data_IF_598709631443
#
_entry.id   IF_598709631443
#
_cell.length_a   1.000
_cell.length_b   1.000
_cell.length_c   1.000
_cell.angle_alpha   90.00
_cell.angle_beta   90.00
_cell.angle_gamma   90.00
#
_symmetry.space_group_name_H-M   'P 1'
#
loop_
_entity.id
_entity.type
_entity.pdbx_description
1 polymer ?
#
# COMPACT_ATOMS: atom_id res chain seq x y z
N UNK A 1 62.86 -27.05 -29.46
CA UNK A 1 62.95 -26.74 -30.86
C UNK A 1 61.77 -26.98 -31.43
N UNK A 2 60.98 -25.70 -31.61
CA UNK A 2 60.98 -24.44 -32.25
C UNK A 2 61.29 -25.28 -34.09
N UNK A 3 59.59 -24.98 -34.15
CA UNK A 3 59.91 -24.34 -36.07
C UNK A 3 58.80 -23.60 -36.18
N UNK A 4 58.70 -22.27 -36.24
CA UNK A 4 58.07 -21.30 -36.84
C UNK A 4 58.05 -21.08 -38.06
N UNK A 5 56.49 -19.95 -38.67
CA UNK A 5 56.63 -19.92 -40.05
C UNK A 5 54.77 -19.51 -39.77
N UNK A 6 54.66 -18.28 -39.50
CA UNK A 6 55.01 -16.70 -40.48
C UNK A 6 53.77 -16.57 -41.93
N UNK A 7 53.09 -15.90 -41.30
CA UNK A 7 52.03 -15.28 -42.36
C UNK A 7 52.01 -14.36 -43.69
N UNK A 8 51.54 -14.17 -44.54
CA UNK A 8 50.84 -12.92 -44.31
C UNK A 8 49.23 -11.97 -44.37
N UNK A 9 49.07 -11.12 -44.68
CA UNK A 9 47.97 -10.38 -44.35
C UNK A 9 47.18 -10.42 -45.55
N UNK A 10 45.83 -9.77 -45.57
CA UNK A 10 45.42 -9.01 -46.82
C UNK A 10 44.51 -8.05 -46.20
N UNK A 11 44.24 -7.16 -46.21
CA UNK A 11 43.32 -6.02 -45.60
C UNK A 11 42.40 -6.14 -47.32
N UNK A 12 41.52 -5.96 -47.01
CA UNK A 12 40.46 -5.09 -48.27
C UNK A 12 39.52 -4.43 -46.99
N UNK A 13 39.52 -3.22 -47.59
CA UNK A 13 38.74 -1.86 -47.05
C UNK A 13 37.44 -1.65 -48.70
N UNK A 14 35.99 -2.11 -48.78
CA UNK A 14 35.42 -1.49 -49.06
C UNK A 14 34.19 -0.91 -48.80
N UNK A 15 34.18 0.88 -48.45
CA UNK A 15 33.56 1.21 -47.88
C UNK A 15 32.31 1.70 -49.44
N UNK A 16 31.22 1.56 -48.92
CA UNK A 16 30.34 1.57 -49.46
C UNK A 16 29.28 3.04 -48.56
N UNK A 17 29.33 4.34 -49.26
CA UNK A 17 28.48 5.65 -48.60
C UNK A 17 27.14 5.31 -48.95
N UNK A 18 26.15 5.17 -48.40
CA UNK A 18 24.69 5.45 -48.42
C UNK A 18 24.09 6.36 -47.50
N UNK A 19 24.37 7.47 -47.77
CA UNK A 19 23.21 9.12 -47.66
C UNK A 19 22.15 8.56 -47.55
N UNK A 20 20.86 8.79 -46.42
CA UNK A 20 20.56 9.53 -45.63
C UNK A 20 19.29 9.22 -44.90
N UNK A 21 19.02 9.43 -43.43
CA UNK A 21 17.83 9.94 -42.73
C UNK A 21 18.19 10.26 -41.21
N UNK A 22 18.69 11.65 -41.08
CA UNK A 22 18.69 11.61 -39.89
C UNK A 22 17.30 11.88 -38.89
N UNK A 23 17.26 11.06 -38.29
CA UNK A 23 15.86 11.26 -37.20
C UNK A 23 16.51 11.26 -35.88
N UNK A 24 16.48 12.89 -35.16
CA UNK A 24 16.90 12.68 -33.86
C UNK A 24 16.52 11.51 -32.88
N UNK A 25 17.32 11.14 -32.31
CA UNK A 25 17.37 10.11 -30.94
C UNK A 25 18.03 11.02 -30.03
N UNK A 26 17.27 11.44 -28.99
CA UNK A 26 17.59 12.43 -28.06
C UNK A 26 18.04 11.74 -26.65
N UNK A 27 19.05 11.06 -27.06
CA UNK A 27 20.14 10.37 -25.80
C UNK A 27 20.14 11.41 -24.91
N UNK A 28 20.26 11.35 -23.49
CA UNK A 28 20.96 12.41 -22.65
C UNK A 28 21.47 11.49 -21.37
N UNK A 29 22.67 11.75 -21.42
CA UNK A 29 23.87 11.11 -21.40
C UNK A 29 23.74 9.66 -19.93
N UNK A 30 24.90 8.73 -20.74
CA UNK A 30 24.49 7.73 -19.69
C UNK A 30 25.49 8.22 -18.46
N UNK A 31 25.04 8.00 -17.45
CA UNK A 31 25.46 7.60 -15.96
C UNK A 31 25.75 6.43 -15.74
N UNK A 32 26.60 6.15 -15.99
CA UNK A 32 26.99 4.67 -14.89
C UNK A 32 25.94 3.59 -14.69
N UNK A 33 25.67 2.63 -15.61
CA UNK A 33 24.90 1.59 -15.27
C UNK A 33 25.32 1.01 -14.16
N UNK A 34 24.52 1.24 -13.07
CA UNK A 34 24.53 0.25 -11.69
C UNK A 34 23.76 -0.87 -12.06
N UNK A 35 24.77 -2.26 -11.76
CA UNK A 35 24.53 -3.47 -12.56
C UNK A 35 23.28 -4.16 -10.50
N UNK A 36 21.88 -4.12 -11.48
CA UNK A 36 21.26 -5.03 -10.94
C UNK A 36 19.56 -5.05 -10.24
N UNK A 37 19.42 -4.06 -9.93
CA UNK A 37 17.97 -3.04 -9.82
C UNK A 37 17.14 -3.49 -10.96
N UNK A 38 16.09 -4.10 -10.54
CA UNK A 38 14.71 -4.31 -11.35
C UNK A 38 13.93 -3.86 -10.85
N UNK A 39 13.29 -2.49 -11.96
CA UNK A 39 12.00 -1.77 -11.31
C UNK A 39 10.71 -2.33 -11.41
N UNK A 40 10.14 -2.33 -11.06
CA UNK A 40 8.72 -2.44 -11.67
C UNK A 40 7.60 -1.03 -11.24
N UNK A 41 7.25 -0.63 -12.30
CA UNK A 41 6.59 0.63 -12.62
C UNK A 41 4.90 0.17 -13.28
N UNK A 42 4.35 -0.80 -12.85
CA UNK A 42 2.97 -1.49 -13.11
C UNK A 42 2.57 -1.05 -14.22
N UNK A 43 3.48 -0.71 -15.41
CA UNK A 43 3.69 -0.99 -17.00
C UNK A 43 3.13 -2.69 -17.47
N UNK A 44 3.42 -3.62 -16.62
CA UNK A 44 3.55 -4.73 -17.15
C UNK A 44 3.01 -5.78 -16.38
N UNK A 45 2.55 -6.60 -16.02
CA UNK A 45 2.16 -7.72 -15.21
C UNK A 45 3.11 -8.74 -15.29
N UNK A 46 3.55 -8.40 -13.92
CA UNK A 46 4.63 -9.22 -13.93
C UNK A 46 6.22 -8.46 -14.18
N UNK A 47 6.93 -8.64 -13.03
CA UNK A 47 8.47 -8.49 -13.71
C UNK A 47 9.17 -10.01 -13.45
N UNK A 48 10.07 -10.02 -14.60
CA UNK A 48 11.30 -11.44 -14.70
C UNK A 48 11.83 -11.36 -12.82
N UNK A 49 11.54 -12.56 -12.09
CA UNK A 49 12.19 -13.12 -10.90
C UNK A 49 13.33 -12.76 -10.59
N UNK A 50 13.86 -11.60 -9.66
CA UNK A 50 15.23 -11.21 -9.43
C UNK A 50 15.15 -10.85 -7.82
N UNK A 51 16.79 -10.98 -7.44
CA UNK A 51 16.88 -11.10 -6.20
C UNK A 51 16.30 -9.51 -5.79
N UNK A 52 16.08 -7.81 -5.84
CA UNK A 52 16.49 -7.07 -5.46
C UNK A 52 15.09 -6.57 -6.65
N UNK A 53 13.94 -6.12 -6.31
CA UNK A 53 13.07 -5.24 -6.81
C UNK A 53 12.74 -4.08 -6.35
N UNK A 54 12.83 -2.82 -7.35
CA UNK A 54 12.49 -1.63 -6.69
C UNK A 54 10.75 -1.13 -7.45
N UNK A 55 9.68 -1.06 -6.13
CA UNK A 55 8.48 -0.36 -6.76
C UNK A 55 7.93 0.72 -6.67
N UNK A 56 7.49 1.18 -7.71
CA UNK A 56 7.36 2.69 -7.49
C UNK A 56 6.46 3.27 -8.47
N UNK A 57 5.45 4.02 -8.37
CA UNK A 57 4.69 4.54 -8.77
C UNK A 57 5.30 5.63 -10.44
N UNK A 58 4.94 5.20 -11.45
CA UNK A 58 5.40 6.10 -12.27
C UNK A 58 5.44 7.28 -12.52
N UNK A 59 6.37 8.30 -13.08
CA UNK A 59 5.99 9.72 -13.18
C UNK A 59 5.03 10.13 -14.53
N UNK A 60 4.95 9.16 -15.38
CA UNK A 60 3.68 9.60 -16.38
C UNK A 60 2.45 9.42 -15.27
N UNK A 61 2.01 8.45 -14.68
CA UNK A 61 0.77 7.98 -14.19
C UNK A 61 0.98 9.59 -12.81
N UNK A 62 1.59 9.41 -12.09
CA UNK A 62 1.80 10.74 -11.46
C UNK A 62 1.33 12.18 -11.74
N UNK A 63 1.89 12.36 -12.79
CA UNK A 63 1.38 13.70 -13.74
C UNK A 63 -0.02 13.60 -13.83
N UNK A 64 -0.50 12.29 -14.60
CA UNK A 64 -2.21 12.32 -14.80
C UNK A 64 -3.21 11.61 -13.73
N UNK A 65 -2.84 11.91 -12.38
CA UNK A 65 -3.14 11.19 -11.05
C UNK A 65 -3.30 13.21 -10.44
N UNK A 66 -2.53 13.98 -10.58
CA UNK A 66 -2.90 15.13 -10.41
C UNK A 66 -2.48 15.12 -8.83
N UNK A 67 -3.97 15.73 -8.34
CA UNK A 67 -4.00 16.11 -6.81
C UNK A 67 -3.38 14.67 -5.94
N UNK A 68 -4.58 13.46 -6.73
CA UNK A 68 -4.10 12.09 -6.02
C UNK A 68 -2.63 11.56 -6.15
N UNK A 69 -1.76 12.07 -6.28
CA UNK A 69 -0.31 11.91 -6.68
C UNK A 69 0.20 12.63 -5.19
N UNK A 70 -0.52 13.83 -4.78
CA UNK A 70 0.11 14.68 -3.61
C UNK A 70 -0.60 13.72 -1.98
N UNK A 71 -1.64 13.45 -2.65
CA UNK A 71 -1.89 12.15 -1.37
C UNK A 71 -0.90 11.07 -1.18
N UNK A 72 -0.15 11.14 -2.22
CA UNK A 72 0.41 9.43 -1.75
C UNK A 72 2.07 9.25 -0.62
N UNK A 73 1.66 8.39 0.32
CA UNK A 73 2.66 8.28 1.26
C UNK A 73 3.98 7.88 0.93
N UNK A 74 4.24 7.04 -0.57
CA UNK A 74 5.21 6.24 -0.57
C UNK A 74 5.95 6.85 -1.75
N UNK A 75 7.50 6.95 -1.75
CA UNK A 75 8.11 7.56 -3.15
C UNK A 75 8.11 6.14 -3.92
N UNK A 76 9.19 5.22 -3.24
CA UNK A 76 9.63 4.03 -3.69
C UNK A 76 9.46 2.98 -2.64
N UNK A 77 9.53 1.54 -2.95
CA UNK A 77 9.69 0.44 -2.11
C UNK A 77 10.82 -0.68 -2.83
N UNK A 78 12.03 -0.57 -1.53
CA UNK A 78 13.02 -1.81 -2.62
C UNK A 78 13.03 -2.88 -1.59
N UNK A 79 12.12 -4.11 -2.64
CA UNK A 79 11.91 -5.42 -2.04
C UNK A 79 13.10 -6.07 -2.00
N UNK A 80 13.45 -6.94 -1.61
CA UNK A 80 14.94 -8.55 -1.64
C UNK A 80 14.28 -9.59 -0.67
N UNK A 81 14.95 -10.19 -1.55
CA UNK A 81 14.74 -11.66 -0.36
C UNK A 81 15.59 -11.69 0.63
N UNK A 82 15.08 -12.35 2.28
CA UNK A 82 16.12 -12.24 2.80
C UNK A 82 16.02 -13.87 3.06
N UNK A 83 18.04 -14.00 3.28
CA UNK A 83 18.08 -15.34 3.48
C UNK A 83 18.34 -15.56 4.99
N UNK A 84 17.54 -17.16 5.15
CA UNK A 84 17.25 -17.64 6.28
C UNK A 84 18.05 -18.99 6.22
N UNK A 85 18.32 -19.59 7.93
CA UNK A 85 19.09 -20.37 7.78
C UNK A 85 18.48 -22.03 7.85
N UNK A 86 17.07 -21.65 7.94
CA UNK A 86 16.34 -22.91 7.85
C UNK A 86 15.40 -23.43 6.94
N UNK A 87 15.32 -22.57 6.24
CA UNK A 87 14.29 -22.70 4.69
C UNK A 87 12.86 -23.03 5.06
N UNK A 88 12.50 -22.90 6.14
CA UNK A 88 10.70 -23.59 6.37
C UNK A 88 10.04 -22.49 5.87
N UNK A 89 10.14 -20.74 5.86
CA UNK A 89 9.77 -20.05 5.95
C UNK A 89 10.92 -18.82 4.66
N UNK A 90 9.88 -18.20 4.02
CA UNK A 90 10.83 -17.11 3.47
C UNK A 90 10.12 -15.87 4.24
N UNK A 91 11.11 -15.19 3.81
CA UNK A 91 11.46 -13.85 4.37
C UNK A 91 11.58 -12.81 3.45
N UNK A 92 10.98 -11.35 3.53
CA UNK A 92 11.47 -10.66 2.30
C UNK A 92 11.66 -9.26 3.14
N UNK A 93 12.86 -8.18 3.32
CA UNK A 93 12.33 -7.07 3.31
C UNK A 93 12.19 -6.26 2.54
N UNK A 94 11.56 -5.04 2.96
CA UNK A 94 11.30 -3.82 2.28
C UNK A 94 12.06 -2.73 2.81
N UNK A 95 12.38 -2.13 1.93
CA UNK A 95 13.09 -0.82 2.07
C UNK A 95 12.46 0.55 1.62
N UNK A 96 11.69 1.03 2.79
CA UNK A 96 10.62 2.41 2.36
C UNK A 96 10.94 3.41 2.35
N UNK A 97 11.09 4.04 0.67
CA UNK A 97 11.52 5.72 1.27
C UNK A 97 10.03 6.30 0.78
N UNK A 98 9.76 7.56 1.61
CA UNK A 98 8.42 8.03 2.39
C UNK A 98 8.81 9.64 1.25
N UNK A 99 7.28 9.32 1.19
CA UNK A 99 7.20 11.11 0.75
C UNK A 99 7.25 12.21 1.69
N UNK A 100 7.65 13.70 1.40
CA UNK A 100 7.86 14.85 2.23
C UNK A 100 6.44 14.63 3.11
N UNK A 101 7.33 14.81 4.66
CA UNK A 101 6.01 14.92 5.73
C UNK A 101 5.87 13.17 6.11
N UNK A 102 6.05 12.09 5.57
CA UNK A 102 5.67 10.87 6.28
C UNK A 102 6.72 10.60 6.90
N UNK A 103 6.64 8.86 7.39
CA UNK A 103 5.30 8.16 7.77
C UNK A 103 4.40 9.49 8.93
N UNK A 104 4.56 10.27 9.05
CA UNK A 104 3.89 11.38 10.19
C UNK A 104 2.45 11.24 9.94
N UNK A 105 2.52 11.51 8.62
CA UNK A 105 0.54 11.93 8.14
C UNK A 105 0.02 10.74 8.41
N UNK A 106 0.62 9.59 7.69
CA UNK A 106 -0.12 7.80 7.81
C UNK A 106 -0.20 7.76 9.30
N UNK A 107 0.86 7.72 10.28
CA UNK A 107 0.52 7.89 11.83
C UNK A 107 -0.72 8.44 12.13
N UNK A 108 -0.91 9.71 11.92
CA UNK A 108 -1.64 10.78 12.70
C UNK A 108 -3.03 10.53 12.06
N UNK A 109 -3.18 9.61 11.08
CA UNK A 109 -4.12 9.48 9.91
C UNK A 109 -5.11 8.31 11.02
N UNK A 110 -4.17 7.56 11.01
CA UNK A 110 -4.52 5.97 11.44
C UNK A 110 -4.88 5.80 12.80
N UNK A 111 -4.23 6.74 14.10
CA UNK A 111 -4.56 6.77 15.53
C UNK A 111 -5.85 7.30 16.14
N UNK A 112 -6.08 6.54 16.66
CA UNK A 112 -7.48 6.43 17.83
C UNK A 112 -7.77 8.43 17.30
N UNK A 113 -7.26 9.26 17.36
CA UNK A 113 -8.12 10.81 17.21
C UNK A 113 -8.41 11.01 15.93
N UNK A 114 -7.37 10.75 14.67
CA UNK A 114 -7.58 10.27 13.39
C UNK A 114 -8.80 9.57 12.83
N UNK A 115 -9.09 8.34 13.22
CA UNK A 115 -10.20 7.57 13.35
C UNK A 115 -11.61 8.29 13.92
N UNK A 116 -11.17 9.00 14.86
CA UNK A 116 -12.42 9.42 15.46
C UNK A 116 -12.74 10.86 14.04
N UNK A 117 -11.83 11.46 13.96
CA UNK A 117 -11.95 12.87 13.51
C UNK A 117 -12.94 12.14 11.64
N UNK A 118 -12.26 10.80 11.20
CA UNK A 118 -12.72 10.38 9.79
C UNK A 118 -13.94 10.32 9.94
N UNK A 119 -14.27 9.09 11.31
CA UNK A 119 -15.72 8.75 11.29
C UNK A 119 -16.84 9.77 11.52
N UNK A 120 -16.23 11.14 12.46
CA UNK A 120 -17.11 12.63 11.95
C UNK A 120 -17.33 13.13 11.03
N UNK A 121 -16.35 12.96 9.84
CA UNK A 121 -16.38 13.88 8.54
C UNK A 121 -17.76 13.05 8.32
N UNK A 122 -17.34 11.43 8.09
CA UNK A 122 -18.23 10.87 7.42
C UNK A 122 -19.50 10.51 7.71
N UNK A 123 -19.66 10.91 9.20
CA UNK A 123 -20.95 10.69 9.63
C UNK A 123 -21.65 12.06 8.99
N UNK A 124 -21.06 13.26 9.48
CA UNK A 124 -21.44 14.48 8.66
C UNK A 124 -21.76 14.46 6.71
N UNK A 125 -20.87 14.14 6.98
CA UNK A 125 -21.16 14.00 5.04
C UNK A 125 -22.54 13.01 4.71
N UNK A 126 -22.88 11.81 5.63
CA UNK A 126 -23.98 11.08 5.34
C UNK A 126 -25.35 11.71 5.78
N UNK A 127 -25.32 12.03 7.07
CA UNK A 127 -26.31 12.90 7.53
C UNK A 127 -26.84 14.76 6.78
N UNK A 128 -25.80 14.91 5.68
CA UNK A 128 -25.55 16.38 5.76
C UNK A 128 -25.93 17.75 6.43
N UNK A 129 -25.47 17.14 7.64
CA UNK A 129 -25.69 17.98 9.33
C UNK A 129 -24.28 18.76 9.05
N UNK A 130 -24.52 19.84 9.67
CA UNK A 130 -23.78 20.73 9.32
C UNK A 130 -22.81 20.38 10.93
N UNK A 131 -23.20 19.90 12.18
CA UNK A 131 -22.29 19.66 13.07
C UNK A 131 -22.86 18.12 13.91
N UNK A 132 -22.36 17.51 14.46
CA UNK A 132 -22.11 16.59 15.51
C UNK A 132 -23.19 16.41 16.61
N UNK A 133 -23.54 17.36 17.08
CA UNK A 133 -24.40 18.22 18.20
C UNK A 133 -26.15 18.14 17.40
N UNK A 134 -25.94 18.47 16.09
CA UNK A 134 -27.04 18.60 15.16
C UNK A 134 -27.51 17.09 14.75
N UNK A 135 -26.79 15.72 14.98
CA UNK A 135 -27.18 14.61 15.02
C UNK A 135 -27.31 13.94 16.17
N UNK A 136 -26.76 14.19 17.17
CA UNK A 136 -26.79 13.96 18.40
C UNK A 136 -28.59 14.37 18.53
N UNK A 137 -28.71 15.52 18.40
CA UNK A 137 -30.13 16.14 18.97
C UNK A 137 -31.47 15.25 17.81
N UNK A 138 -31.24 15.32 16.34
CA UNK A 138 -31.74 14.80 15.61
C UNK A 138 -32.30 12.51 15.55
N UNK A 139 -31.02 12.40 16.37
CA UNK A 139 -31.03 10.76 16.84
C UNK A 139 -31.81 11.37 18.26
N UNK A 140 -31.93 11.63 18.99
CA UNK A 140 -32.72 11.91 20.49
C UNK A 140 -34.34 12.31 20.26
N UNK A 141 -34.75 13.15 19.02
CA UNK A 141 -35.86 13.12 18.48
C UNK A 141 -36.52 11.71 18.09
N UNK A 142 -35.69 10.84 16.91
CA UNK A 142 -36.36 9.79 16.64
C UNK A 142 -36.18 8.63 17.35
N UNK A 143 -35.55 8.61 18.87
CA UNK A 143 -35.36 7.98 19.91
C UNK A 143 -37.07 8.69 20.77
N UNK A 144 -37.54 9.46 21.00
CA UNK A 144 -38.47 10.18 21.64
C UNK A 144 -39.96 9.69 21.31
N UNK A 145 -39.75 10.28 19.42
CA UNK A 145 -40.64 9.69 18.68
C UNK A 145 -40.93 7.96 18.56
N UNK A 146 -39.97 7.33 18.59
CA UNK A 146 -40.13 5.83 18.97
C UNK A 146 -40.58 5.58 19.95
N UNK A 147 -40.62 6.05 21.45
CA UNK A 147 -40.96 5.51 22.30
C UNK A 147 -42.64 5.94 22.60
N UNK A 148 -42.62 7.32 22.30
CA UNK A 148 -44.16 7.64 22.00
C UNK A 148 -45.00 6.56 21.34
N UNK A 149 -44.50 6.18 20.58
CA UNK A 149 -45.32 5.52 19.33
C UNK A 149 -44.84 3.50 20.26
N UNK A 150 -44.48 3.39 21.06
CA UNK A 150 -44.29 2.14 21.74
C UNK A 150 -43.30 1.51 20.68
N UNK A 151 -42.63 1.87 19.70
CA UNK A 151 -41.85 1.36 19.00
C UNK A 151 -40.68 0.14 19.90
N UNK A 152 -40.45 -0.84 19.50
CA UNK A 152 -39.31 -1.75 20.30
C UNK A 152 -37.81 -1.07 20.11
N UNK A 153 -37.04 -1.12 21.44
CA UNK A 153 -35.38 -0.82 20.87
C UNK A 153 -34.81 -1.08 19.62
N UNK A 154 -35.47 -2.27 19.01
CA UNK A 154 -34.60 -3.27 17.98
C UNK A 154 -35.39 -2.18 16.37
N UNK A 155 -36.69 -1.23 16.30
CA UNK A 155 -37.41 -0.54 15.47
C UNK A 155 -36.51 0.72 15.68
N UNK A 156 -36.51 1.59 16.75
CA UNK A 156 -35.76 2.99 16.88
C UNK A 156 -34.14 2.76 16.57
N UNK A 157 -33.82 1.36 16.59
CA UNK A 157 -32.35 1.26 15.98
C UNK A 157 -32.00 1.26 14.72
N UNK A 158 -33.37 0.41 14.22
CA UNK A 158 -33.27 0.90 12.37
C UNK A 158 -33.82 2.01 11.86
N UNK A 159 -34.29 2.97 12.56
CA UNK A 159 -34.60 4.32 12.44
C UNK A 159 -33.20 5.05 12.40
N UNK A 160 -32.62 5.07 13.47
CA UNK A 160 -31.49 5.39 13.87
C UNK A 160 -30.43 4.92 12.51
N UNK A 161 -30.47 3.75 12.19
CA UNK A 161 -29.17 3.06 11.25
C UNK A 161 -29.85 3.53 9.73
N UNK A 162 -31.39 4.19 9.53
CA UNK A 162 -31.96 4.59 7.82
C UNK A 162 -31.37 6.32 8.12
N UNK A 163 -31.35 6.97 9.06
CA UNK A 163 -30.69 8.40 9.01
C UNK A 163 -29.49 8.16 9.18
N UNK A 164 -29.01 7.79 10.30
CA UNK A 164 -27.38 8.04 10.47
C UNK A 164 -26.80 6.90 10.03
N UNK A 165 -27.08 5.39 9.36
CA UNK A 165 -26.13 5.03 8.76
C UNK A 165 -25.21 4.21 10.21
N UNK A 166 -25.51 4.34 11.41
CA UNK A 166 -25.19 4.08 12.71
C UNK A 166 -25.65 2.55 12.50
N UNK A 167 -24.58 1.27 12.72
CA UNK A 167 -25.31 -0.15 13.09
C UNK A 167 -26.06 -0.04 14.16
N UNK A 168 -26.82 -0.87 14.10
CA UNK A 168 -28.54 -0.71 14.92
C UNK A 168 -27.79 -1.74 16.69
N UNK A 169 -26.54 -2.17 16.76
CA UNK A 169 -25.68 -2.71 17.37
C UNK A 169 -25.54 -1.20 18.72
N UNK A 170 -24.96 -0.22 18.19
CA UNK A 170 -25.25 1.12 19.08
C UNK A 170 -26.22 1.55 20.02
N UNK A 171 -27.49 1.26 19.31
CA UNK A 171 -28.62 1.70 20.28
C UNK A 171 -28.87 0.60 21.61
N UNK A 172 -28.97 1.04 22.14
CA UNK A 172 -29.34 0.21 23.64
C UNK A 172 -30.79 0.64 24.06
N UNK A 173 -31.87 0.21 24.86
CA UNK A 173 -32.88 0.81 25.40
C UNK A 173 -32.59 1.62 26.33
N UNK A 174 -32.65 2.98 26.43
CA UNK A 174 -32.33 4.00 27.55
C UNK A 174 -31.25 4.54 27.34
N UNK A 175 -30.59 4.20 26.08
CA UNK A 175 -29.55 4.93 25.30
C UNK A 175 -30.14 6.36 24.84
N UNK A 176 -29.54 7.84 25.13
CA UNK A 176 -29.52 8.76 24.47
C UNK A 176 -28.67 9.37 22.96
N UNK A 177 -28.82 9.67 22.02
CA UNK A 177 -28.42 10.20 21.03
C UNK A 177 -27.05 10.60 20.84
N UNK A 178 -26.86 11.33 22.23
CA UNK A 178 -25.27 11.25 22.43
C UNK A 178 -24.51 9.88 22.85
N UNK A 179 -24.86 9.03 23.49
CA UNK A 179 -24.48 7.74 23.53
C UNK A 179 -24.18 6.98 22.48
N UNK A 180 -25.71 6.74 21.99
CA UNK A 180 -25.16 6.38 20.08
C UNK A 180 -23.80 7.03 19.22
N UNK A 181 -23.96 8.39 19.35
CA UNK A 181 -23.21 8.57 18.28
C UNK A 181 -21.39 8.65 18.96
N UNK A 182 -21.32 8.88 20.92
CA UNK A 182 -20.22 8.22 20.98
C UNK A 182 -19.44 7.00 20.61
N UNK A 183 -20.29 6.06 20.71
CA UNK A 183 -20.38 4.83 20.54
C UNK A 183 -20.23 3.95 19.49
N UNK A 184 -20.74 4.99 18.28
CA UNK A 184 -20.52 4.93 16.66
C UNK A 184 -18.93 5.39 16.67
N UNK A 185 -18.35 6.55 17.54
CA UNK A 185 -17.31 7.49 17.15
C UNK A 185 -16.06 6.85 17.97
N UNK A 186 -16.22 5.77 19.06
CA UNK A 186 -15.37 5.08 19.57
C UNK A 186 -14.99 3.82 18.88
N UNK A 187 -16.70 3.06 18.45
CA UNK A 187 -16.19 1.62 18.23
C UNK A 187 -15.16 1.23 16.87
N UNK A 188 -14.46 1.84 16.36
CA UNK A 188 -13.44 2.13 15.66
C UNK A 188 -11.70 1.26 16.74
N UNK A 189 -11.89 1.24 18.04
CA UNK A 189 -10.64 1.21 18.79
C UNK A 189 -10.30 0.00 19.33
N UNK A 190 -11.12 -1.11 19.04
CA UNK A 190 -10.24 -2.37 19.96
C UNK A 190 -8.93 -2.57 19.50
N UNK A 191 -8.34 -2.23 20.31
CA UNK A 191 -6.83 -2.41 20.54
C UNK A 191 -5.60 -1.32 20.55
N UNK A 192 -5.00 -0.97 21.31
CA UNK A 192 -3.44 -0.06 21.24
C UNK A 192 -3.05 -0.03 19.85
N UNK A 193 -3.55 1.03 18.97
CA UNK A 193 -3.32 1.11 18.24
C UNK A 193 -1.38 1.81 17.78
N UNK A 194 -0.55 0.83 17.91
CA UNK A 194 1.02 1.08 17.71
C UNK A 194 1.37 1.94 16.47
N UNK A 195 1.99 3.19 16.47
CA UNK A 195 2.54 3.52 15.08
C UNK A 195 2.85 2.11 14.12
N UNK A 196 4.01 1.58 14.54
CA UNK A 196 3.99 0.07 13.76
C UNK A 196 2.75 -0.54 13.34
N UNK A 197 2.10 -0.78 13.88
CA UNK A 197 0.89 -1.39 13.64
C UNK A 197 -0.29 -0.83 12.71
N UNK A 198 0.10 0.56 13.07
CA UNK A 198 -0.93 1.46 11.73
C UNK A 198 0.16 1.51 10.57
N UNK A 199 1.36 1.30 10.17
CA UNK A 199 1.99 1.53 9.58
C UNK A 199 1.45 0.25 8.29
N UNK A 200 2.02 -0.63 9.60
CA UNK A 200 1.80 -2.29 8.69
C UNK A 200 0.12 -2.37 8.16
N UNK A 201 -0.22 -2.70 8.87
CA UNK A 201 -1.58 -2.15 8.34
C UNK A 201 -2.03 -1.28 7.39
N UNK A 202 -1.59 -0.37 7.10
CA UNK A 202 -1.61 0.57 5.38
C UNK A 202 -0.85 0.13 4.68
N UNK A 203 0.11 -0.77 4.31
CA UNK A 203 0.63 -1.25 3.98
C UNK A 203 -0.12 -2.60 3.54
N UNK A 204 -1.33 -2.92 3.85
CA UNK A 204 -1.83 -4.34 4.02
C UNK A 204 -1.31 -5.42 4.24
N UNK A 205 -0.19 -5.06 5.36
CA UNK A 205 0.84 -6.18 5.99
C UNK A 205 0.01 -6.51 7.01
N UNK A 206 -0.83 -6.98 6.89
CA UNK A 206 -1.96 -7.66 7.76
C UNK A 206 -1.55 -8.98 8.69
N UNK A 207 -1.18 -9.04 9.87
CA UNK A 207 -1.04 -10.47 10.56
C UNK A 207 -1.79 -10.87 11.53
N UNK A 208 -1.93 -12.22 11.69
CA UNK A 208 -2.68 -12.56 12.56
C UNK A 208 -2.09 -12.15 14.17
N UNK A 209 -0.39 -11.51 14.20
CA UNK A 209 -0.30 -10.77 15.43
C UNK A 209 0.41 -9.46 15.04
N UNK A 210 0.82 -8.81 15.94
CA UNK A 210 0.67 -7.32 16.46
C UNK A 210 2.48 -7.47 15.55
N UNK A 211 3.05 -6.48 15.11
CA UNK A 211 4.06 -6.47 14.29
C UNK A 211 5.34 -6.22 15.68
N UNK A 212 6.01 -6.94 15.49
CA UNK A 212 7.29 -6.59 16.32
C UNK A 212 8.79 -5.81 16.12
N UNK A 213 9.31 -6.03 16.92
CA UNK A 213 10.25 -5.00 16.92
C UNK A 213 11.71 -5.69 15.59
N UNK A 214 11.95 -5.14 14.53
CA UNK A 214 13.06 -5.56 13.85
C UNK A 214 14.63 -6.08 14.57
N UNK A 215 14.59 -5.38 15.75
CA UNK A 215 16.13 -6.21 16.43
C UNK A 215 15.09 -7.30 17.50
N UNK A 216 14.17 -7.98 17.36
CA UNK A 216 13.76 -9.06 17.96
C UNK A 216 13.59 -9.90 16.51
N UNK A 217 13.97 -9.68 15.52
CA UNK A 217 13.92 -10.92 14.23
C UNK A 217 15.03 -11.66 14.43
N UNK A 218 15.07 -13.39 14.31
CA UNK A 218 15.71 -14.45 15.05
C UNK A 218 16.29 -15.46 13.52
N UNK A 219 16.94 -14.90 12.41
CA UNK A 219 17.29 -15.50 11.57
C UNK A 219 17.43 -16.90 11.54
N UNK A 220 17.98 -17.45 12.84
CA UNK A 220 18.22 -19.05 12.94
C UNK A 220 16.73 -19.57 13.23
N UNK A 221 15.99 -19.14 13.86
CA UNK A 221 14.90 -19.53 14.78
C UNK A 221 13.15 -18.21 13.94
N UNK A 222 13.56 -18.36 12.81
CA UNK A 222 12.37 -17.22 12.04
C UNK A 222 11.13 -17.59 12.42
N UNK A 223 10.37 -16.49 13.33
CA UNK A 223 8.72 -16.76 13.38
C UNK A 223 8.26 -15.69 12.40
N UNK A 224 6.76 -16.95 11.66
CA UNK A 224 6.41 -15.94 11.04
C UNK A 224 5.38 -14.53 11.55
N UNK A 225 5.58 -13.22 10.23
CA UNK A 225 5.01 -12.33 11.02
C UNK A 225 5.86 -11.08 10.41
N UNK A 226 5.88 -9.84 11.09
CA UNK A 226 5.89 -8.44 10.65
C UNK A 226 6.82 -7.82 11.59
N UNK A 227 7.96 -7.83 11.40
CA UNK A 227 8.94 -6.51 12.09
C UNK A 227 9.50 -5.85 11.26
N UNK A 228 9.71 -4.63 12.29
CA UNK A 228 9.87 -3.38 11.67
C UNK A 228 10.59 -2.39 12.73
N UNK A 229 11.36 -1.48 11.80
CA UNK A 229 12.37 -0.59 12.38
C UNK A 229 11.74 0.78 13.22
N UNK A 230 12.29 1.22 13.97
CA UNK A 230 12.05 2.17 15.11
C UNK A 230 11.70 3.28 14.03
N UNK A 231 12.29 3.91 12.78
CA UNK A 231 11.74 4.86 11.80
C UNK A 231 10.65 4.27 11.26
N UNK A 232 10.53 3.02 11.20
CA UNK A 232 9.38 2.49 9.77
C UNK A 232 9.63 2.27 8.52
N UNK A 233 11.12 2.56 7.82
CA UNK A 233 11.79 2.43 6.51
C UNK A 233 12.51 0.84 6.45
N UNK A 234 12.69 0.17 7.58
CA UNK A 234 12.60 -1.18 7.10
C UNK A 234 11.76 -2.67 8.05
N UNK A 235 10.95 -2.90 7.01
CA UNK A 235 10.41 -4.06 7.51
C UNK A 235 10.67 -5.39 6.96
N UNK A 236 10.58 -6.26 7.54
CA UNK A 236 10.97 -8.01 7.52
C UNK A 236 9.59 -8.48 7.36
N UNK A 237 9.48 -8.76 6.45
CA UNK A 237 8.17 -9.56 6.19
C UNK A 237 8.12 -11.06 6.44
N UNK A 238 7.94 -12.26 7.39
CA UNK A 238 7.70 -13.36 7.45
C UNK A 238 7.08 -14.17 7.00
N UNK A 239 6.96 -15.23 6.42
CA UNK A 239 5.58 -16.19 5.90
C UNK A 239 5.92 -17.18 4.81
N UNK A 240 4.90 -18.05 4.44
CA UNK A 240 5.36 -19.10 3.63
C UNK A 240 6.39 -18.43 2.53
N UNK A 241 6.97 -19.52 2.17
CA UNK A 241 7.64 -19.78 0.99
C UNK A 241 6.52 -19.66 -0.47
N UNK A 242 6.65 -18.82 -1.57
CA UNK A 242 6.01 -19.33 -2.70
C UNK A 242 6.59 -20.34 -3.52
N UNK A 243 5.75 -21.03 -4.65
CA UNK A 243 6.56 -22.28 -5.19
C UNK A 243 7.08 -21.56 -6.32
N UNK A 244 6.45 -20.62 -7.26
CA UNK A 244 7.29 -19.66 -7.59
C UNK A 244 7.12 -17.98 -7.88
N UNK A 245 8.05 -17.46 -8.79
CA UNK A 245 8.04 -16.16 -8.39
C UNK A 245 6.55 -15.33 -9.11
N UNK A 246 5.68 -16.33 -9.42
CA UNK A 246 4.11 -15.98 -9.93
C UNK A 246 3.12 -16.79 -9.20
N UNK A 247 3.38 -17.38 -8.07
CA UNK A 247 2.70 -17.69 -6.93
C UNK A 247 1.69 -16.64 -6.34
N UNK A 248 0.37 -16.46 -6.66
CA UNK A 248 -0.33 -15.73 -6.23
C UNK A 248 -0.80 -16.20 -4.83
N UNK A 249 -0.79 -17.31 -4.01
CA UNK A 249 -1.16 -18.07 -3.28
C UNK A 249 -0.66 -17.83 -2.09
N UNK A 250 0.41 -17.98 -1.88
CA UNK A 250 1.26 -17.53 -1.26
C UNK A 250 2.15 -15.88 -1.55
N UNK A 251 1.59 -14.99 -1.94
CA UNK A 251 2.43 -13.92 -2.15
C UNK A 251 1.82 -12.49 -0.70
N UNK A 252 3.02 -12.16 -0.66
CA UNK A 252 2.87 -10.77 0.63
C UNK A 252 2.15 -9.69 -0.16
N UNK A 253 0.91 -9.45 0.07
CA UNK A 253 0.29 -7.99 -0.62
C UNK A 253 0.57 -7.17 0.16
N UNK A 254 1.12 -6.65 -0.28
CA UNK A 254 1.49 -4.93 -0.54
C UNK A 254 0.70 -3.61 -0.82
N UNK A 255 0.40 -2.76 -0.13
CA UNK A 255 -0.19 -1.75 -0.30
C UNK A 255 0.71 -0.38 -0.09
N UNK A 256 0.13 0.38 -1.06
CA UNK A 256 1.09 2.19 -1.24
C UNK A 256 -0.18 2.58 -0.67
N UNK A 257 -0.24 3.02 0.34
CA UNK A 257 -0.80 3.92 0.98
C UNK A 257 -1.01 5.11 0.34
N UNK A 258 -2.35 6.10 0.36
CA UNK A 258 -2.51 7.37 0.44
C UNK A 258 -3.58 8.02 1.54
N UNK A 259 -2.54 9.24 1.78
CA UNK A 259 -3.77 10.18 3.14
C UNK A 259 -4.36 11.43 2.10
N UNK A 260 -5.69 11.44 2.23
CA UNK A 260 -6.52 12.81 1.75
C UNK A 260 -6.51 13.55 2.30
N UNK A 261 -6.64 14.74 1.94
CA UNK A 261 -6.57 16.12 2.54
C UNK A 261 -7.93 16.32 3.72
N UNK A 262 -8.88 15.21 3.62
CA UNK A 262 -9.14 15.43 4.54
C UNK A 262 -9.17 14.52 5.54
N UNK A 263 -7.90 13.68 5.92
CA UNK A 263 -7.25 12.81 6.23
C UNK A 263 -7.46 11.46 6.26
N UNK A 264 -8.01 10.84 5.46
CA UNK A 264 -8.44 9.46 5.23
C UNK A 264 -7.52 8.96 4.64
N UNK A 265 -7.34 7.61 5.12
CA UNK A 265 -6.27 6.80 4.41
C UNK A 265 -7.36 6.02 2.64
N UNK A 266 -6.36 6.18 1.97
CA UNK A 266 -6.84 5.06 0.86
C UNK A 266 -5.58 4.50 -0.01
N UNK A 267 -5.63 3.73 -0.39
CA UNK A 267 -4.71 2.55 -1.62
C UNK A 267 -4.85 2.95 -2.86
N UNK A 268 -3.70 3.48 -3.00
CA UNK A 268 -3.04 4.18 -4.69
C UNK A 268 -2.72 3.01 -5.54
N UNK A 269 -2.48 1.82 -5.05
CA UNK A 269 -1.59 0.86 -5.54
C UNK A 269 -1.70 -0.58 -5.02
N UNK A 270 -1.88 -1.51 -5.47
CA UNK A 270 -1.53 -2.93 -4.95
C UNK A 270 -0.74 -4.21 -5.21
N UNK A 271 0.26 -4.74 -4.93
CA UNK A 271 1.33 -5.49 -5.41
C UNK A 271 1.44 -6.79 -4.80
N UNK A 272 1.65 -7.71 -5.13
CA UNK A 272 1.97 -9.19 -4.88
C UNK A 272 2.99 -9.01 -4.88
N UNK A 273 4.17 -9.68 -3.98
CA UNK A 273 5.46 -10.38 -3.79
C UNK A 273 5.65 -11.40 -3.61
N UNK A 274 5.60 -12.86 -4.47
CA UNK A 274 5.89 -13.82 -4.54
C UNK A 274 7.37 -14.16 -3.86
N UNK A 275 8.15 -14.41 -2.75
CA UNK A 275 9.18 -15.10 -2.53
C UNK A 275 9.56 -16.36 -2.31
N UNK A 276 10.50 -16.64 -3.00
CA UNK A 276 10.65 -18.35 -3.31
C UNK A 276 11.88 -18.98 -2.24
N UNK A 277 12.01 -20.18 -1.80
CA UNK A 277 13.13 -20.53 -1.45
C UNK A 277 14.45 -20.29 -1.32
N UNK A 278 14.96 -19.89 -2.72
CA UNK A 278 16.37 -19.46 -2.95
C UNK A 278 16.08 -17.51 -3.41
N UNK A 279 15.37 -17.27 -2.56
CA UNK A 279 15.25 -15.41 -2.31
C UNK A 279 15.08 -14.74 -3.55
N UNK A 280 14.40 -15.75 -4.67
CA UNK A 280 13.80 -14.90 -5.76
C UNK A 280 12.63 -14.26 -5.31
N UNK A 281 12.77 -13.07 -5.70
CA UNK A 281 11.29 -12.26 -5.64
C UNK A 281 10.56 -12.09 -7.32
N UNK A 282 9.10 -12.21 -7.26
CA UNK A 282 8.48 -12.10 -8.60
C UNK A 282 7.41 -11.02 -7.76
N UNK A 283 7.16 -9.74 -8.91
CA UNK A 283 6.11 -9.01 -8.30
C UNK A 283 5.11 -8.66 -9.51
N UNK A 284 3.75 -8.61 -8.90
CA UNK A 284 2.76 -8.30 -10.07
C UNK A 284 2.31 -7.61 -9.02
N UNK A 285 1.20 -6.41 -9.73
CA UNK A 285 0.13 -5.35 -9.12
C UNK A 285 -0.56 -4.31 -9.95
N UNK A 286 -1.09 -3.74 -9.53
CA UNK A 286 -2.48 -3.05 -10.21
C UNK A 286 -2.30 -1.12 -9.63
N UNK A 287 -2.91 -0.20 -10.18
CA UNK A 287 -3.05 0.98 -9.47
C UNK A 287 -4.26 1.03 -9.29
N UNK A 288 -5.00 1.54 -8.88
CA UNK A 288 -6.70 1.87 -8.70
C UNK A 288 -7.02 2.85 -8.96
N UNK A 289 -7.76 2.79 -10.07
CA UNK A 289 -8.53 3.93 -10.62
C UNK A 289 -8.15 3.98 -12.03
N UNK A 290 -6.44 3.61 -12.23
CA UNK A 290 -6.14 3.85 -13.72
C UNK A 290 -5.44 2.70 -14.11
N UNK A 291 -5.71 3.21 -15.73
CA UNK A 291 -5.22 2.09 -16.55
C UNK A 291 -4.65 2.54 -17.89
N UNK A 292 -3.58 1.98 -18.41
CA UNK A 292 -2.96 1.81 -20.03
C UNK A 292 -3.95 1.64 -20.92
N UNK A 293 -4.17 2.77 -21.67
CA UNK A 293 -5.00 3.00 -23.22
C UNK A 293 -4.03 2.16 -24.39
N UNK A 294 -4.73 2.09 -25.47
CA UNK A 294 -3.82 1.05 -26.45
C UNK A 294 -3.04 2.21 -27.12
N UNK A 295 -2.67 3.10 -26.76
CA UNK A 295 -1.25 4.04 -26.76
C UNK A 295 -0.39 4.05 -25.79
N UNK A 296 -0.37 3.59 -25.30
CA UNK A 296 0.26 3.28 -23.31
C UNK A 296 -0.01 4.47 -22.71
N UNK A 297 -1.10 4.78 -22.71
CA UNK A 297 -0.81 6.53 -22.07
C UNK A 297 -1.92 5.85 -20.82
N UNK A 298 -1.34 6.59 -19.77
CA UNK A 298 -2.69 6.55 -18.57
C UNK A 298 -3.49 7.28 -18.37
N UNK A 299 -4.55 6.45 -18.14
CA UNK A 299 -6.55 7.15 -18.55
C UNK A 299 -6.94 6.90 -17.29
N UNK A 300 -7.94 7.05 -16.50
CA UNK A 300 -8.88 7.30 -15.54
C UNK A 300 -9.52 5.94 -16.11
N UNK A 301 -10.14 4.81 -15.15
CA UNK A 301 -10.39 3.64 -15.54
C UNK A 301 -12.18 3.98 -15.63
#
# INVERSE_FOLDING_TARGET
>A
MKRALQRPAALLAAAILGLSLVGCSSDPAGTSGDAGSTVYEFQTNGIKPANEVTIRVPADLREVMGADADAMVIDEIVASGHDLDNGQVCAADLAITYLDGQPDGLVSAGSDAGQRSQAEQALLERTGASSIDEIVAEIDEIIADGEERGLTAQQIANNIQTFAGIQATFYTDGATGQDVVDGYLSGGSEGETTNAGIITNALGLTSSSAPKAISDFDESAPEEGVYVSDDYATITVVGDCAASATDPDKAIQLELPSVGADGKTDTTATVQLSVTTDGIIGVAGEVKDYVRDANDNWIVS
#
